data_IF_684225930168
#
_entry.id   IF_684225930168
#
_cell.length_a   1.000
_cell.length_b   1.000
_cell.length_c   1.000
_cell.angle_alpha   90.00
_cell.angle_beta   90.00
_cell.angle_gamma   90.00
#
_symmetry.space_group_name_H-M   'P 1'
#
loop_
_entity.id
_entity.type
_entity.pdbx_description
1 polymer ?
#
# COMPACT_ATOMS: atom_id res chain seq x y z
N UNK A 1 -4.08 -18.80 19.98
CA UNK A 1 -3.79 -17.74 20.10
C UNK A 1 -3.76 -16.79 18.31
N UNK A 2 -4.30 -15.72 18.30
CA UNK A 2 -4.53 -14.94 16.69
C UNK A 2 -3.27 -14.39 17.47
N UNK A 3 -2.47 -14.42 16.28
CA UNK A 3 -1.05 -13.57 16.07
C UNK A 3 -1.30 -12.29 15.81
N UNK A 4 -0.30 -11.17 16.08
CA UNK A 4 -1.16 -10.05 15.53
C UNK A 4 -0.83 -9.52 14.70
N UNK A 5 0.22 -9.95 13.86
CA UNK A 5 0.56 -9.74 12.35
C UNK A 5 -0.76 -10.81 11.38
N UNK A 6 -1.64 -11.75 11.78
CA UNK A 6 -2.52 -12.83 11.87
C UNK A 6 -1.27 -13.30 10.79
N UNK A 7 -2.28 -14.63 10.51
CA UNK A 7 -1.56 -15.65 9.62
C UNK A 7 -1.65 -15.77 7.44
N UNK A 8 -0.20 -16.19 7.29
CA UNK A 8 0.15 -15.80 5.96
C UNK A 8 -0.77 -17.05 5.01
N UNK A 9 -1.46 -16.41 4.35
CA UNK A 9 -2.19 -17.51 3.37
C UNK A 9 -1.60 -16.98 1.66
N UNK A 10 -2.18 -17.96 0.93
CA UNK A 10 -2.10 -17.44 -0.73
C UNK A 10 -3.63 -17.73 -1.25
N UNK A 11 -3.88 -16.96 -1.68
CA UNK A 11 -5.25 -16.90 -2.13
C UNK A 11 -4.84 -17.18 -3.53
N UNK A 12 -6.15 -18.02 -4.52
CA UNK A 12 -6.03 -18.72 -5.82
C UNK A 12 -6.55 -17.22 -6.43
N UNK A 13 -5.68 -17.51 -7.52
CA UNK A 13 -6.20 -15.77 -8.32
C UNK A 13 -7.48 -15.80 -8.95
N UNK A 14 -8.55 -17.03 -9.15
CA UNK A 14 -9.68 -17.27 -10.22
C UNK A 14 -10.90 -18.06 -9.51
N UNK A 15 -10.36 -18.52 -8.27
CA UNK A 15 -11.11 -19.31 -7.47
C UNK A 15 -11.11 -18.54 -5.64
N UNK A 16 -12.40 -18.10 -5.32
CA UNK A 16 -12.50 -17.78 -3.65
C UNK A 16 -11.99 -18.92 -2.68
N UNK A 17 -10.69 -19.28 -2.88
CA UNK A 17 -10.40 -20.27 -2.15
C UNK A 17 -8.63 -19.79 -1.62
N UNK A 18 -8.22 -19.89 -0.50
CA UNK A 18 -7.03 -19.85 0.00
C UNK A 18 -6.46 -21.25 0.35
N UNK A 19 -5.35 -21.23 0.21
CA UNK A 19 -4.15 -22.59 0.94
C UNK A 19 -4.20 -21.69 2.26
N UNK A 20 -3.66 -22.43 3.16
CA UNK A 20 -3.31 -22.25 4.59
C UNK A 20 -1.83 -23.12 4.39
N UNK A 21 -1.26 -22.23 4.71
CA UNK A 21 0.16 -22.03 4.82
C UNK A 21 1.03 -23.53 6.41
N UNK A 22 1.93 -23.80 6.39
CA UNK A 22 2.65 -24.42 7.39
C UNK A 22 2.94 -23.38 7.95
N UNK A 23 2.59 -23.32 9.33
CA UNK A 23 3.07 -22.23 10.64
C UNK A 23 4.10 -22.33 11.09
N UNK A 24 4.91 -23.53 10.69
CA UNK A 24 6.51 -23.53 11.37
C UNK A 24 7.16 -23.14 10.15
N UNK A 25 6.56 -22.77 8.96
CA UNK A 25 7.71 -22.25 8.06
C UNK A 25 7.07 -21.13 7.55
N UNK A 26 6.19 -20.40 8.15
CA UNK A 26 5.39 -19.02 7.03
C UNK A 26 3.92 -18.84 8.63
N UNK A 27 4.85 -17.88 9.49
CA UNK A 27 4.58 -17.38 11.05
C UNK A 27 3.15 -15.99 10.15
N UNK A 28 3.65 -15.31 9.63
CA UNK A 28 3.31 -13.98 9.03
C UNK A 28 3.81 -13.74 7.85
N UNK A 29 3.25 -12.64 7.09
CA UNK A 29 4.03 -11.97 5.53
C UNK A 29 4.99 -11.15 6.44
N UNK A 30 5.01 -10.73 7.48
CA UNK A 30 6.21 -9.60 7.95
C UNK A 30 7.69 -11.02 8.40
N UNK A 31 7.48 -11.78 8.90
CA UNK A 31 8.65 -12.38 8.63
C UNK A 31 8.87 -13.52 7.84
N UNK A 32 8.05 -13.93 6.36
CA UNK A 32 8.49 -13.98 5.49
C UNK A 32 9.17 -13.07 4.58
N UNK A 33 8.96 -11.85 4.38
CA UNK A 33 9.52 -10.66 4.04
C UNK A 33 11.02 -10.77 4.12
N UNK A 34 11.29 -10.99 5.61
CA UNK A 34 12.52 -10.78 6.27
C UNK A 34 13.18 -12.22 5.43
N UNK A 35 12.80 -12.79 5.42
CA UNK A 35 13.47 -14.76 5.02
C UNK A 35 12.81 -14.17 3.34
N UNK A 36 12.66 -13.46 2.41
CA UNK A 36 11.89 -13.92 1.06
C UNK A 36 12.69 -14.51 0.48
N UNK A 37 13.44 -14.42 0.38
CA UNK A 37 14.76 -15.26 -1.15
C UNK A 37 14.89 -16.94 -0.30
N UNK A 38 14.76 -17.06 1.06
CA UNK A 38 14.74 -18.50 1.08
C UNK A 38 12.85 -19.21 1.17
N UNK A 39 11.88 -18.11 1.33
CA UNK A 39 10.30 -18.20 1.48
C UNK A 39 9.77 -18.57 -0.04
N UNK A 40 10.27 -17.53 -0.89
CA UNK A 40 9.56 -17.45 -2.30
C UNK A 40 9.22 -18.76 -2.87
N UNK A 41 10.57 -19.59 -2.92
CA UNK A 41 10.51 -20.89 -4.03
C UNK A 41 9.58 -21.64 -3.35
N UNK A 42 9.35 -21.61 -2.20
CA UNK A 42 8.29 -22.90 -0.92
C UNK A 42 6.64 -22.21 -1.16
N UNK A 43 6.89 -21.01 -1.73
CA UNK A 43 5.40 -20.68 -1.89
C UNK A 43 4.77 -20.80 -3.11
N UNK A 44 5.80 -20.54 -4.43
CA UNK A 44 5.84 -21.11 -5.62
C UNK A 44 4.95 -22.07 -5.52
N UNK A 45 5.92 -22.81 -4.82
CA UNK A 45 5.56 -24.74 -5.69
C UNK A 45 3.96 -24.61 -4.56
N UNK A 46 4.18 -24.31 -3.16
CA UNK A 46 2.44 -24.27 -2.75
C UNK A 46 1.35 -23.88 -3.99
N UNK A 47 1.62 -22.79 -4.49
CA UNK A 47 1.09 -21.86 -5.23
C UNK A 47 0.77 -22.62 -6.76
N UNK A 48 1.81 -23.25 -7.05
CA UNK A 48 1.42 -24.47 -8.54
C UNK A 48 0.24 -25.60 -7.88
N UNK A 49 0.82 -26.13 -6.51
CA UNK A 49 -0.09 -27.15 -5.81
C UNK A 49 -1.42 -26.27 -6.03
N UNK A 50 -1.84 -25.36 -4.96
CA UNK A 50 -3.66 -24.71 -5.02
C UNK A 50 -3.90 -24.12 -6.98
N UNK A 51 -2.88 -23.91 -7.64
CA UNK A 51 -3.79 -23.83 -8.87
C UNK A 51 -4.08 -25.07 -9.89
N UNK A 52 -3.21 -26.42 -9.59
CA UNK A 52 -3.74 -27.72 -10.06
C UNK A 52 -4.63 -27.73 -9.23
N UNK A 53 -4.96 -27.61 -8.00
CA UNK A 53 -5.94 -27.98 -6.87
C UNK A 53 -5.79 -29.37 -6.51
N UNK A 54 -4.20 -29.45 -5.85
CA UNK A 54 -3.66 -30.64 -5.00
C UNK A 54 -3.46 -30.21 -3.78
N UNK A 55 -3.41 -29.32 -3.44
CA UNK A 55 -3.42 -28.74 -2.09
C UNK A 55 -4.19 -29.21 -1.22
N UNK A 56 -4.33 -29.65 -0.46
CA UNK A 56 -5.30 -30.07 0.52
C UNK A 56 -5.76 -29.25 1.99
N UNK A 57 -4.78 -28.39 1.87
CA UNK A 57 -5.22 -27.26 3.12
C UNK A 57 -5.68 -26.22 2.50
N UNK A 58 -7.07 -26.07 1.84
CA UNK A 58 -7.86 -24.73 1.85
C UNK A 58 -9.16 -24.89 2.54
N UNK A 59 -9.50 -23.71 2.33
CA UNK A 59 -10.34 -23.10 2.69
C UNK A 59 -11.27 -22.05 1.54
N UNK A 60 -12.42 -21.43 1.99
CA UNK A 60 -12.89 -20.68 1.50
C UNK A 60 -12.82 -19.27 1.41
N UNK A 61 -12.40 -18.04 0.91
CA UNK A 61 -12.63 -16.36 1.44
C UNK A 61 -13.38 -16.14 2.00
N UNK A 62 -14.38 -16.60 2.29
CA UNK A 62 -16.11 -16.90 2.81
C UNK A 62 -15.94 -16.80 4.08
N UNK A 63 -15.36 -17.79 4.42
CA UNK A 63 -14.94 -18.27 5.81
C UNK A 63 -13.71 -18.15 6.64
N UNK A 64 -12.77 -17.36 5.83
CA UNK A 64 -11.90 -16.17 7.33
C UNK A 64 -12.27 -14.55 6.98
N UNK A 65 -11.45 -13.79 8.00
CA UNK A 65 -11.39 -12.83 8.59
C UNK A 65 -9.79 -12.05 7.74
N UNK A 66 -9.80 -11.06 7.00
CA UNK A 66 -8.41 -10.79 6.80
C UNK A 66 -8.32 -10.20 7.37
N UNK A 67 -7.10 -9.66 7.78
CA UNK A 67 -6.39 -8.47 8.35
C UNK A 67 -6.09 -7.44 6.95
N UNK A 68 -5.21 -6.33 7.26
CA UNK A 68 -4.46 -5.79 6.32
C UNK A 68 -3.06 -6.54 6.31
N UNK A 69 -2.67 -6.77 4.72
CA UNK A 69 -1.64 -8.11 4.86
C UNK A 69 -0.04 -7.87 5.62
N UNK A 70 0.01 -6.31 6.11
CA UNK A 70 1.12 -6.17 7.10
C UNK A 70 0.04 -5.20 8.28
N UNK A 71 -0.48 -5.87 9.28
CA UNK A 71 -1.08 -5.08 10.02
C UNK A 71 -0.46 -4.28 11.15
N UNK A 72 1.37 -4.32 11.18
CA UNK A 72 1.97 -3.90 11.88
C UNK A 72 3.09 -3.83 10.85
N UNK A 73 3.90 -2.99 10.26
CA UNK A 73 5.10 -2.16 9.19
C UNK A 73 5.93 -1.61 10.21
N UNK A 74 7.25 -2.06 9.62
CA UNK A 74 8.35 -1.12 10.13
C UNK A 74 8.08 0.39 9.40
N UNK A 75 7.80 0.49 8.82
CA UNK A 75 7.35 2.04 8.07
C UNK A 75 6.14 2.48 7.13
N UNK A 76 5.22 2.88 7.01
CA UNK A 76 4.23 3.44 6.00
C UNK A 76 4.93 4.67 5.44
N UNK A 77 5.38 4.63 4.31
CA UNK A 77 5.95 6.11 3.56
C UNK A 77 5.16 6.35 2.69
N UNK A 78 4.31 7.56 2.63
CA UNK A 78 3.30 7.68 1.63
C UNK A 78 3.69 8.83 0.82
N UNK A 79 3.93 8.87 -0.69
CA UNK A 79 4.02 10.08 -1.65
C UNK A 79 3.30 10.55 -1.95
N UNK A 80 3.49 11.72 -2.38
CA UNK A 80 1.96 12.54 -3.52
C UNK A 80 2.66 12.67 -4.90
N UNK A 81 2.47 11.37 -5.42
CA UNK A 81 2.62 10.92 -7.13
C UNK A 81 1.74 11.31 -8.02
N UNK A 82 0.48 11.45 -7.44
CA UNK A 82 -0.22 12.17 -8.71
C UNK A 82 -0.19 13.98 -8.37
N UNK A 83 0.10 14.96 -9.09
CA UNK A 83 0.31 15.71 -9.25
C UNK A 83 -0.75 16.99 -9.08
N UNK A 84 -1.72 16.18 -10.04
CA UNK A 84 -3.35 16.62 -9.68
C UNK A 84 -3.97 16.66 -8.51
N UNK A 85 -3.98 16.07 -7.86
CA UNK A 85 -4.26 15.29 -6.50
C UNK A 85 -3.71 17.08 -5.30
N UNK A 86 -2.04 17.12 -5.63
CA UNK A 86 -1.18 17.81 -5.06
C UNK A 86 -2.16 19.52 -5.64
N UNK A 87 -2.63 19.81 -6.95
CA UNK A 87 -2.51 21.07 -6.85
C UNK A 87 -3.96 21.04 -6.54
N UNK A 88 -5.21 20.14 -7.11
CA UNK A 88 -6.41 20.37 -6.02
C UNK A 88 -6.31 20.39 -4.08
N UNK A 89 -5.52 19.81 -3.52
CA UNK A 89 -5.58 19.88 -1.98
C UNK A 89 -5.33 21.42 -1.90
N UNK A 90 -4.07 22.04 -2.69
CA UNK A 90 -3.26 23.22 -1.85
C UNK A 90 -4.47 24.06 -2.60
N UNK A 91 -5.15 24.54 -3.92
CA UNK A 91 -6.05 24.87 -4.12
C UNK A 91 -7.01 25.18 -3.18
N UNK A 92 -7.24 23.77 -2.72
CA UNK A 92 -8.89 23.96 -1.84
C UNK A 92 -8.04 24.61 -0.04
N UNK A 93 -7.26 24.64 -0.24
CA UNK A 93 -6.62 25.75 1.18
C UNK A 93 -6.37 26.70 0.81
N UNK A 94 -5.96 27.09 -0.36
CA UNK A 94 -5.64 28.98 -0.75
C UNK A 94 -4.25 28.88 -1.28
N UNK A 95 -3.76 27.62 -1.04
CA UNK A 95 -2.14 27.71 -1.23
C UNK A 95 -1.74 27.38 -2.68
N UNK A 96 -0.47 27.98 -2.98
CA UNK A 96 0.46 27.71 -4.22
C UNK A 96 0.96 26.16 -3.93
N UNK A 97 1.39 25.20 -5.15
CA UNK A 97 2.30 24.49 -5.38
C UNK A 97 3.60 24.54 -5.38
N UNK A 98 4.34 23.66 -4.23
CA UNK A 98 5.92 23.96 -4.95
C UNK A 98 6.65 24.48 -6.21
N UNK A 99 7.19 25.22 -5.78
CA UNK A 99 8.31 25.11 -7.32
C UNK A 99 8.75 23.95 -7.97
N UNK A 100 9.15 22.98 -6.92
CA UNK A 100 9.79 21.87 -7.07
C UNK A 100 9.05 20.76 -7.18
N UNK A 101 7.83 20.74 -7.41
CA UNK A 101 6.44 19.69 -7.09
C UNK A 101 7.36 18.73 -8.25
N UNK A 102 7.13 19.61 -9.23
CA UNK A 102 7.67 18.05 -10.29
C UNK A 102 8.88 17.70 -10.56
N UNK A 103 9.91 17.88 -9.22
CA UNK A 103 11.27 17.31 -9.36
C UNK A 103 11.25 16.36 -8.23
N UNK A 104 10.77 16.92 -7.29
CA UNK A 104 11.05 16.51 -5.75
C UNK A 104 9.55 15.71 -5.23
N UNK A 105 9.46 14.22 -5.20
CA UNK A 105 8.09 13.97 -4.71
C UNK A 105 8.22 14.59 -3.28
N UNK A 106 6.97 14.88 -2.75
CA UNK A 106 6.40 15.10 -1.60
C UNK A 106 5.76 13.47 -1.07
N UNK A 107 6.79 13.49 0.36
CA UNK A 107 6.69 12.45 1.23
C UNK A 107 6.67 12.34 2.62
N UNK A 108 5.28 11.96 3.19
CA UNK A 108 5.17 11.94 4.94
C UNK A 108 5.66 10.33 5.05
N UNK A 109 5.60 10.48 6.93
CA UNK A 109 5.59 9.01 7.05
C UNK A 109 4.43 8.51 8.10
N UNK A 110 3.66 7.77 7.46
CA UNK A 110 2.03 7.57 8.25
C UNK A 110 2.31 6.62 9.40
N UNK A 111 1.41 6.49 10.33
CA UNK A 111 1.30 5.32 11.39
C UNK A 111 1.34 4.29 10.59
N UNK A 112 2.14 3.14 11.52
CA UNK A 112 2.72 2.11 10.87
C UNK A 112 2.59 0.65 11.54
N UNK A 113 1.88 0.85 12.67
CA UNK A 113 1.60 0.10 14.12
C UNK A 113 0.45 -0.76 14.40
N UNK A 114 -0.57 -0.09 13.24
CA UNK A 114 -1.91 -0.56 13.54
C UNK A 114 -2.60 -0.20 12.46
N UNK A 115 -2.45 -0.86 11.17
CA UNK A 115 -3.10 -0.72 9.82
C UNK A 115 -4.36 -1.72 9.92
N UNK A 116 -5.10 -1.27 9.09
CA UNK A 116 -6.56 -1.65 9.48
C UNK A 116 -7.18 -2.47 8.44
N UNK A 117 -7.80 -3.66 8.87
CA UNK A 117 -8.04 -4.77 7.21
C UNK A 117 -8.76 -3.81 6.87
N UNK A 118 -9.96 -4.65 5.65
CA UNK A 118 -10.62 -4.56 4.63
C UNK A 118 -11.88 -4.28 4.92
N UNK A 119 -12.22 -4.89 6.21
CA UNK A 119 -13.39 -4.80 6.73
C UNK A 119 -13.63 -3.62 8.00
N UNK A 120 -12.90 -3.38 8.66
CA UNK A 120 -12.34 -3.19 9.88
C UNK A 120 -13.12 -1.92 9.75
N UNK A 121 -13.79 -1.50 10.94
CA UNK A 121 -14.56 0.02 11.33
C UNK A 121 -13.29 1.13 11.33
N UNK A 122 -13.62 2.24 10.81
CA UNK A 122 -12.46 3.15 11.61
C UNK A 122 -13.06 4.15 11.95
N UNK A 123 -12.35 4.08 13.33
CA UNK A 123 -12.78 5.04 14.29
C UNK A 123 -12.31 6.35 14.32
N UNK A 124 -13.96 7.15 14.58
CA UNK A 124 -13.36 8.26 14.37
C UNK A 124 -13.51 9.22 15.77
N UNK A 125 -12.83 10.40 16.43
CA UNK A 125 -13.24 10.87 17.35
C UNK A 125 -14.26 11.68 17.26
N UNK A 126 -14.62 12.47 16.08
CA UNK A 126 -15.62 12.88 16.23
C UNK A 126 -15.53 13.47 14.24
N UNK A 127 -17.16 13.91 14.19
CA UNK A 127 -17.32 13.74 12.83
C UNK A 127 -16.91 15.70 12.03
N UNK A 128 -17.09 16.28 13.70
CA UNK A 128 -15.88 17.78 13.26
C UNK A 128 -14.71 17.46 12.71
N UNK A 129 -13.62 16.72 12.36
CA UNK A 129 -12.35 15.86 12.38
C UNK A 129 -12.21 15.97 10.62
N UNK A 130 -13.66 15.56 10.04
CA UNK A 130 -13.76 16.12 8.83
C UNK A 130 -12.78 14.48 7.90
N UNK A 131 -13.31 13.76 8.00
CA UNK A 131 -12.94 11.98 7.61
C UNK A 131 -12.96 12.38 6.09
N UNK A 132 -12.05 11.97 5.76
CA UNK A 132 -11.85 11.48 3.87
C UNK A 132 -11.35 10.55 3.67
N UNK A 133 -11.41 9.71 2.64
CA UNK A 133 -11.17 8.64 2.42
C UNK A 133 -10.10 8.87 0.86
N UNK A 134 -8.76 8.01 0.89
CA UNK A 134 -7.75 8.65 0.04
C UNK A 134 -7.68 6.97 -1.05
N UNK A 135 -7.94 7.25 -2.49
CA UNK A 135 -7.89 5.55 -2.98
C UNK A 135 -6.27 5.78 -3.46
N UNK A 136 -5.91 4.66 -3.12
CA UNK A 136 -4.57 4.44 -3.42
C UNK A 136 -3.80 3.21 -3.68
N UNK A 137 -2.45 3.33 -4.45
CA UNK A 137 -1.63 1.60 -4.66
C UNK A 137 -0.30 2.43 -4.14
N UNK A 138 -0.37 1.19 -3.74
CA UNK A 138 1.00 0.91 -2.35
C UNK A 138 1.62 -0.41 -2.64
N UNK A 139 3.16 -0.22 -2.38
CA UNK A 139 3.93 -1.81 -2.20
C UNK A 139 4.71 -1.78 -1.20
N UNK A 140 5.15 -3.23 -1.18
CA UNK A 140 5.81 -3.74 -0.10
C UNK A 140 6.83 -3.72 -0.50
N UNK A 141 8.02 -3.58 0.09
CA UNK A 141 9.63 -3.19 -0.46
C UNK A 141 10.51 -4.68 0.46
N UNK A 142 11.10 -5.09 -0.43
CA UNK A 142 12.19 -5.87 0.63
C UNK A 142 13.20 -5.32 1.43
N UNK A 143 14.58 -5.53 1.47
CA UNK A 143 15.44 -4.40 2.13
C UNK A 143 16.16 -3.76 1.29
N UNK A 144 15.78 -2.09 0.90
CA UNK A 144 16.46 -1.36 0.42
C UNK A 144 17.42 -0.76 1.37
N UNK A 145 18.73 -0.91 0.09
CA UNK A 145 19.76 -0.28 0.87
C UNK A 145 20.24 1.54 0.81
N UNK A 146 20.40 1.82 1.67
CA UNK A 146 20.96 3.16 1.68
C UNK A 146 21.24 4.07 0.24
N UNK A 147 21.22 5.21 -0.32
CA UNK A 147 21.43 5.36 -1.53
C UNK A 147 20.98 4.74 -2.45
N UNK A 148 20.08 3.59 -2.87
CA UNK A 148 19.30 3.33 -4.08
C UNK A 148 18.67 3.85 -5.09
N UNK A 149 19.05 3.64 -6.25
CA UNK A 149 19.06 4.65 -7.45
C UNK A 149 17.24 3.92 -8.04
N UNK A 150 16.98 4.61 -8.71
CA UNK A 150 15.55 4.49 -9.25
C UNK A 150 15.89 3.47 -10.49
N UNK A 151 16.87 3.43 -10.92
CA UNK A 151 17.08 2.17 -12.17
C UNK A 151 17.07 1.29 -11.84
N UNK A 152 17.28 0.75 -10.27
CA UNK A 152 17.69 -0.03 -9.47
C UNK A 152 16.56 -0.83 -8.82
N UNK A 153 15.37 0.13 -8.54
CA UNK A 153 14.60 -0.34 -7.42
C UNK A 153 14.15 -1.26 -7.68
N UNK A 154 13.54 -1.61 -9.02
CA UNK A 154 12.38 -2.52 -9.16
C UNK A 154 12.85 -4.25 -8.10
N UNK A 155 13.79 -4.36 -8.48
CA UNK A 155 14.36 -5.32 -7.71
C UNK A 155 14.22 -5.78 -5.70
N UNK A 156 13.60 -4.14 -5.33
CA UNK A 156 13.12 -4.49 -4.50
C UNK A 156 11.74 -4.74 -3.75
N UNK A 157 11.14 -4.16 -4.94
CA UNK A 157 9.51 -4.30 -4.74
C UNK A 157 9.01 -6.03 -4.92
N UNK A 158 8.71 -6.18 -3.72
CA UNK A 158 7.88 -7.32 -3.88
C UNK A 158 6.69 -7.84 -4.25
N UNK A 159 5.54 -6.65 -3.07
CA UNK A 159 4.01 -7.07 -3.02
C UNK A 159 3.48 -5.71 -3.91
N UNK A 160 2.63 -5.61 -4.39
CA UNK A 160 1.15 -4.42 -4.67
C UNK A 160 0.16 -4.43 -4.24
N UNK A 161 -0.28 -3.67 -3.85
CA UNK A 161 -1.52 -3.75 -2.76
C UNK A 161 -2.58 -1.97 -2.93
N UNK A 162 -3.92 -2.15 -2.76
CA UNK A 162 -4.34 -0.77 -2.56
C UNK A 162 -4.75 -0.24 -0.83
N UNK A 163 -4.48 0.93 -0.94
CA UNK A 163 -4.87 1.41 0.60
C UNK A 163 -5.96 2.38 0.12
N UNK A 164 -6.41 2.44 1.42
CA UNK A 164 -7.39 4.07 1.85
C UNK A 164 -6.79 4.67 2.29
N UNK A 165 -5.87 5.65 2.36
CA UNK A 165 -5.39 6.56 3.36
C UNK A 165 -6.31 7.67 3.89
N UNK A 166 -7.02 6.78 5.22
CA UNK A 166 -7.50 8.49 5.92
C UNK A 166 -6.72 9.21 6.32
N UNK A 167 -7.48 10.30 5.69
CA UNK A 167 -7.42 11.90 6.28
C UNK A 167 -8.26 12.22 6.62
N UNK A 168 -8.06 13.21 8.11
CA UNK A 168 -8.72 14.09 9.07
C UNK A 168 -8.45 15.59 8.56
N UNK A 169 -9.60 15.63 7.59
CA UNK A 169 -8.76 16.92 6.92
C UNK A 169 -9.04 18.18 7.79
N UNK A 170 -9.50 18.60 8.83
CA UNK A 170 -9.57 19.78 9.97
C UNK A 170 -8.66 20.07 10.74
N UNK A 171 -8.02 18.73 10.94
CA UNK A 171 -7.05 18.61 11.87
C UNK A 171 -5.64 18.84 11.00
N UNK A 172 -5.52 18.36 9.67
CA UNK A 172 -4.18 18.73 8.92
C UNK A 172 -3.45 20.46 8.61
N UNK A 173 -4.31 21.26 8.76
CA UNK A 173 -4.09 22.60 8.51
C UNK A 173 -3.10 23.25 9.04
N UNK A 174 -3.55 22.77 11.22
CA UNK A 174 -2.75 22.93 11.94
C UNK A 174 -1.15 22.45 11.99
N UNK A 175 -1.27 21.06 11.98
CA UNK A 175 -0.18 20.42 11.68
C UNK A 175 0.92 20.79 10.71
N UNK A 176 0.45 21.04 9.09
CA UNK A 176 1.07 21.53 8.20
C UNK A 176 1.63 23.13 8.84
N UNK A 177 1.49 23.71 9.60
CA UNK A 177 1.45 25.20 9.95
C UNK A 177 2.78 25.12 11.17
N UNK A 178 2.94 24.03 11.92
CA UNK A 178 4.14 23.41 12.82
C UNK A 178 4.90 23.21 12.39
N UNK A 179 5.07 22.69 10.82
CA UNK A 179 6.26 22.14 10.10
C UNK A 179 7.18 20.83 10.52
N UNK A 180 6.22 20.13 11.21
CA UNK A 180 6.76 18.59 12.21
C UNK A 180 6.12 17.71 10.96
N UNK A 181 5.19 17.98 10.48
CA UNK A 181 4.52 17.17 9.46
C UNK A 181 2.87 16.62 10.11
N UNK A 182 2.65 15.25 9.41
CA UNK A 182 1.11 14.44 9.96
C UNK A 182 1.27 13.86 11.03
N UNK A 183 0.22 14.01 12.47
CA UNK A 183 0.05 12.54 13.23
C UNK A 183 -1.79 12.70 13.28
N UNK A 184 -1.77 13.70 14.21
CA UNK A 184 -3.30 13.28 14.04
C UNK A 184 -4.82 13.32 12.88
N UNK A 185 -3.88 14.04 11.85
CA UNK A 185 -4.38 14.74 10.59
C UNK A 185 -4.32 13.33 9.77
N UNK A 186 -3.54 11.99 10.13
CA UNK A 186 -3.43 10.80 8.97
C UNK A 186 -3.30 9.68 10.46
N UNK A 187 -4.61 9.31 10.72
CA UNK A 187 -4.87 8.16 11.71
C UNK A 187 -4.74 7.07 10.86
N UNK A 188 -4.19 5.82 11.53
CA UNK A 188 -4.27 4.57 10.96
C UNK A 188 -5.16 4.74 9.35
N UNK A 189 -4.42 4.08 8.06
CA UNK A 189 -5.15 3.66 7.53
C UNK A 189 -5.56 2.15 7.00
N UNK A 190 -6.97 2.37 6.10
CA UNK A 190 -7.19 0.79 5.78
C UNK A 190 -6.09 0.31 4.44
N UNK A 191 -6.08 -1.17 4.44
CA UNK A 191 -5.47 -1.81 3.26
C UNK A 191 -6.26 -2.82 2.70
N UNK A 192 -6.15 -3.12 1.42
CA UNK A 192 -6.85 -4.36 0.89
C UNK A 192 -6.41 -5.45 1.21
N UNK A 193 -7.18 -6.80 1.12
CA UNK A 193 -6.86 -8.31 2.42
C UNK A 193 -5.92 -8.91 0.89
N UNK A 194 -5.56 -8.40 -0.15
CA UNK A 194 -4.71 -9.07 -0.55
C UNK A 194 -3.61 -8.36 -1.36
N UNK A 195 -2.73 -8.81 -1.60
CA UNK A 195 -1.03 -8.16 -1.86
C UNK A 195 -0.69 -8.99 -3.12
N UNK A 196 -0.48 -8.74 -4.30
CA UNK A 196 0.33 -9.64 -5.57
C UNK A 196 1.28 -9.25 -5.61
N UNK A 197 2.45 -10.10 -6.36
CA UNK A 197 3.49 -9.70 -6.41
C UNK A 197 3.69 -9.40 -8.19
N UNK A 198 4.65 -8.52 -8.76
CA UNK A 198 4.63 -7.40 -9.83
C UNK A 198 4.49 -8.45 -10.88
N UNK A 199 4.51 -9.58 -10.81
CA UNK A 199 4.90 -10.77 -12.30
C UNK A 199 2.75 -11.21 -12.25
N UNK A 200 2.44 -11.00 -11.74
CA UNK A 200 0.63 -11.81 -11.37
C UNK A 200 0.00 -10.67 -12.28
N UNK A 201 0.95 -9.10 -12.00
CA UNK A 201 -0.11 -7.95 -12.95
C UNK A 201 0.37 -7.73 -14.46
N UNK A 202 1.23 -8.87 -15.02
CA UNK A 202 1.43 -9.02 -16.26
C UNK A 202 2.38 -7.38 -16.98
N UNK A 203 1.74 -7.09 -17.88
CA UNK A 203 2.04 -5.77 -18.91
C UNK A 203 1.50 -4.71 -18.15
N UNK A 204 0.14 -4.96 -17.34
CA UNK A 204 -0.39 -4.16 -16.29
C UNK A 204 1.01 -3.00 -15.14
N UNK A 205 1.60 -4.20 -14.74
CA UNK A 205 3.21 -3.65 -14.24
C UNK A 205 4.47 -3.27 -14.93
N UNK A 206 4.77 -2.18 -15.27
CA UNK A 206 5.86 -1.47 -16.12
C UNK A 206 6.35 0.09 -15.63
N UNK A 207 7.81 -0.27 -15.33
CA UNK A 207 8.26 1.22 -14.89
C UNK A 207 8.00 1.70 -13.76
N UNK A 208 7.50 0.53 -12.82
CA UNK A 208 7.64 1.30 -11.42
C UNK A 208 5.95 1.86 -11.50
N UNK A 209 5.12 0.95 -12.13
CA UNK A 209 3.82 1.84 -12.19
C UNK A 209 2.55 0.91 -12.45
N UNK A 210 1.55 1.07 -11.67
CA UNK A 210 0.56 0.13 -12.32
C UNK A 210 -0.24 0.63 -13.02
N UNK A 211 -0.65 0.30 -14.27
CA UNK A 211 -1.62 0.87 -15.22
C UNK A 211 -2.69 0.19 -15.37
N UNK A 212 -3.44 0.02 -14.21
CA UNK A 212 -4.88 -0.24 -14.47
C UNK A 212 -5.51 1.04 -13.76
N UNK A 213 -7.26 0.65 -13.57
CA UNK A 213 -7.92 1.70 -12.91
C UNK A 213 -7.92 2.10 -11.44
N UNK A 214 -8.05 2.74 -10.73
CA UNK A 214 -8.58 2.45 -9.72
C UNK A 214 -10.32 2.41 -9.06
N UNK A 215 -10.70 1.79 -8.85
CA UNK A 215 -12.27 2.04 -8.89
C UNK A 215 -13.02 2.23 -7.44
N UNK A 216 -13.37 3.20 -7.14
CA UNK A 216 -14.20 3.81 -6.09
C UNK A 216 -15.48 4.16 -5.95
N UNK A 217 -15.99 3.43 -5.02
CA UNK A 217 -17.40 3.76 -4.88
C UNK A 217 -17.86 4.21 -3.05
N UNK A 218 -18.48 4.86 -3.31
CA UNK A 218 -19.11 5.53 -1.79
C UNK A 218 -20.36 5.07 -1.83
N UNK A 219 -20.75 4.76 -0.77
CA UNK A 219 -21.99 4.04 -0.59
C UNK A 219 -22.61 3.20 -1.33
N UNK A 220 -21.66 2.13 -2.39
CA UNK A 220 -22.34 1.42 -3.10
C UNK A 220 -22.11 1.94 -4.38
N UNK A 221 -22.31 3.60 -4.60
CA UNK A 221 -22.44 4.10 -5.82
C UNK A 221 -20.96 4.62 -6.57
N UNK A 222 -20.56 4.57 -7.41
CA UNK A 222 -20.03 4.85 -8.45
C UNK A 222 -19.34 6.28 -8.14
N UNK A 223 -17.88 5.97 -7.58
CA UNK A 223 -17.69 8.06 -7.32
C UNK A 223 -16.37 8.04 -8.43
N UNK A 224 -15.61 7.48 -8.78
CA UNK A 224 -14.64 7.52 -9.58
C UNK A 224 -13.85 6.42 -9.94
N UNK A 225 -12.31 6.52 -11.44
CA UNK A 225 -12.06 4.77 -11.71
C UNK A 225 -10.58 5.59 -12.10
N UNK A 226 -10.22 6.60 -11.83
CA UNK A 226 -8.63 6.92 -11.73
C UNK A 226 -7.96 6.03 -12.68
N UNK A 227 -6.96 6.09 -13.58
CA UNK A 227 -5.88 5.27 -13.43
C UNK A 227 -4.80 5.34 -12.77
N UNK A 228 -4.16 4.58 -12.72
CA UNK A 228 -2.73 4.52 -11.70
C UNK A 228 -1.59 4.82 -12.40
N UNK A 229 -1.84 4.53 -13.58
CA UNK A 229 -0.17 4.45 -14.24
C UNK A 229 -0.18 5.78 -14.54
N UNK A 230 -0.90 6.79 -14.24
CA UNK A 230 -0.39 8.30 -14.25
C UNK A 230 0.20 9.06 -13.70
N UNK A 231 0.41 8.58 -12.30
CA UNK A 231 1.44 8.88 -11.41
C UNK A 231 2.61 9.60 -12.56
N UNK A 232 3.16 10.56 -11.64
CA UNK A 232 4.40 11.19 -11.93
C UNK A 232 5.35 11.00 -11.97
N UNK A 233 5.31 10.57 -10.41
CA UNK A 233 6.73 9.96 -9.87
C UNK A 233 6.21 7.86 -10.17
N UNK A 234 7.02 7.70 -10.63
CA UNK A 234 7.21 5.76 -9.74
C UNK A 234 7.39 5.51 -9.37
N UNK A 235 7.18 4.54 -8.26
CA UNK A 235 7.52 3.48 -7.45
C UNK A 235 9.10 3.73 -7.49
N UNK A 236 10.01 3.48 -7.85
CA UNK A 236 11.27 3.33 -8.45
C UNK A 236 11.95 4.88 -8.02
N UNK A 237 11.04 6.17 -8.29
CA UNK A 237 11.45 7.28 -7.90
C UNK A 237 11.18 7.42 -6.17
N UNK A 238 10.02 6.83 -5.91
CA UNK A 238 9.87 6.57 -4.41
C UNK A 238 10.39 6.28 -3.69
N UNK A 239 11.16 5.34 -4.31
CA UNK A 239 12.13 4.50 -3.18
C UNK A 239 13.35 5.04 -3.33
N UNK A 240 14.05 5.58 -4.51
CA UNK A 240 15.27 6.54 -4.74
C UNK A 240 15.25 7.44 -3.38
N UNK A 241 13.28 8.19 -3.06
CA UNK A 241 13.81 9.49 -2.75
C UNK A 241 13.66 9.17 -1.07
N UNK A 242 13.04 7.85 -0.45
CA UNK A 242 13.02 7.45 0.43
C UNK A 242 13.92 7.30 1.20
N UNK A 243 14.64 5.89 0.29
CA UNK A 243 16.25 5.57 0.65
C UNK A 243 17.72 6.36 0.23
N UNK A 244 16.89 8.11 0.39
CA UNK A 244 18.15 8.75 -0.21
C UNK A 244 19.47 9.28 1.68
N UNK A 245 18.64 8.89 2.68
CA UNK A 245 19.26 9.00 3.48
C UNK A 245 19.34 7.57 5.08
N UNK A 246 18.37 6.42 4.13
CA UNK A 246 18.38 5.32 5.56
C UNK A 246 17.99 4.78 4.56
N UNK A 247 18.53 3.56 4.66
CA UNK A 247 17.98 2.32 4.17
C UNK A 247 16.11 1.89 4.80
N UNK A 248 15.84 0.98 3.71
CA UNK A 248 14.26 0.66 4.11
C UNK A 248 14.75 -0.70 4.46
N UNK A 249 13.73 -0.97 5.83
CA UNK A 249 13.56 -2.66 6.25
C UNK A 249 12.60 -2.88 5.15
N UNK A 250 13.09 -4.95 5.56
CA UNK A 250 11.58 -5.65 4.04
C UNK A 250 10.54 -5.39 4.98
N UNK A 251 9.37 -5.23 4.75
CA UNK A 251 7.93 -4.73 4.77
C UNK A 251 7.96 -3.50 4.86
N UNK A 252 8.80 -2.58 4.65
CA UNK A 252 8.08 -1.12 4.29
C UNK A 252 7.66 -1.19 2.89
N UNK A 253 6.23 -0.40 3.43
CA UNK A 253 4.82 0.05 2.35
C UNK A 253 5.28 1.57 2.13
N UNK A 254 4.89 1.80 0.95
CA UNK A 254 4.94 2.89 0.39
C UNK A 254 3.83 3.13 -0.29
N UNK A 255 3.40 4.32 -0.15
CA UNK A 255 1.80 4.61 -0.59
C UNK A 255 2.12 5.56 -1.73
N UNK A 256 1.07 5.78 -3.22
CA UNK A 256 1.72 6.38 -4.22
C UNK A 256 0.84 8.03 -4.07
N UNK A 257 0.07 8.13 -2.72
CA UNK A 257 -0.45 8.91 -2.48
C UNK A 257 -1.93 9.03 -3.79
N UNK A 258 -2.82 9.78 -3.10
CA UNK A 258 -4.25 9.58 -3.90
C UNK A 258 -4.22 9.49 -5.34
N UNK A 259 -4.58 8.53 -5.74
CA UNK A 259 -4.71 8.21 -7.34
C UNK A 259 -5.81 9.66 -8.13
N UNK A 260 -5.49 10.43 -8.98
CA UNK A 260 -6.01 11.14 -9.52
C UNK A 260 -5.98 11.42 -10.56
N UNK A 261 -6.30 11.30 -12.30
CA UNK A 261 -5.90 12.51 -12.77
C UNK A 261 -6.02 13.48 -13.52
N UNK A 262 -5.76 14.12 -14.54
CA UNK A 262 -5.90 14.85 -15.10
C UNK A 262 -7.49 15.68 -15.98
N UNK A 263 -8.01 14.51 -16.44
CA UNK A 263 -8.96 14.56 -16.79
C UNK A 263 -9.66 12.83 -16.68
N UNK A 264 -11.10 13.01 -16.23
CA UNK A 264 -11.69 11.44 -16.11
C UNK A 264 -12.26 11.33 -17.23
#
# INVERSE_FOLDING_TARGET
KLTLDGELVLVHPHREIIALLPKDIFSSLRETLDAWEEHLPKLLEIDKKLRAGSWSETRAVSEVRFKAPLPRSWAFLDGSAFIQHVILVRKARGAEAPEDLLTVPLMYQGASDNLIGPREDISLRAQSDGMDFESEVGIITGPVPLGTKSADAEKYIRLVLLINDISLRELIPRELATGFGFFHGKPPSSFSPFAVTPDELGTDWRGGRLHLPVTTRLNGAHFGHPNAGEMHFSFHDLIEYAATTRPLSAGTILGSGTVSNKEE
#
